data_IF_331990517235
#
_entry.id   IF_331990517235
#
_cell.length_a   1.000
_cell.length_b   1.000
_cell.length_c   1.000
_cell.angle_alpha   90.00
_cell.angle_beta   90.00
_cell.angle_gamma   90.00
#
_symmetry.space_group_name_H-M   'P 1'
#
loop_
_entity.id
_entity.type
_entity.pdbx_description
1 polymer ?
#
# COMPACT_ATOMS: atom_id res chain seq x y z
N UNK A 1 -31.66 13.70 21.89
CA UNK A 1 -31.39 14.87 21.82
C UNK A 1 -29.44 15.18 22.41
N UNK A 2 -28.75 16.12 21.62
CA UNK A 2 -27.64 15.90 21.09
C UNK A 2 -26.53 16.02 21.81
N UNK A 3 -25.80 15.40 22.36
CA UNK A 3 -24.07 15.35 23.26
C UNK A 3 -23.51 16.21 21.95
N UNK A 4 -23.52 16.16 20.86
CA UNK A 4 -22.90 16.68 19.63
C UNK A 4 -23.45 18.10 19.61
N UNK A 5 -24.89 18.44 20.10
CA UNK A 5 -25.33 20.16 20.21
C UNK A 5 -24.70 20.98 21.70
N UNK A 6 -24.16 20.29 22.77
CA UNK A 6 -23.78 20.78 24.03
C UNK A 6 -22.41 20.80 23.76
N UNK A 7 -21.24 20.01 22.82
CA UNK A 7 -20.33 20.18 22.49
C UNK A 7 -19.83 21.31 21.54
N UNK A 8 -20.67 21.81 20.57
CA UNK A 8 -20.63 22.99 19.75
C UNK A 8 -21.00 24.08 20.71
N UNK A 9 -21.70 24.13 21.47
CA UNK A 9 -22.46 25.21 22.43
C UNK A 9 -20.93 25.72 23.32
N UNK A 10 -20.45 24.53 23.79
CA UNK A 10 -19.14 24.70 24.57
C UNK A 10 -18.24 25.55 23.82
N UNK A 11 -18.13 25.36 22.53
CA UNK A 11 -16.59 26.05 21.30
C UNK A 11 -17.52 27.28 21.39
N UNK A 12 -18.76 27.83 21.11
CA UNK A 12 -19.30 29.13 20.93
C UNK A 12 -19.07 30.22 22.22
N UNK A 13 -19.25 29.71 23.42
CA UNK A 13 -19.55 30.48 24.61
C UNK A 13 -17.85 30.56 24.50
N UNK A 14 -17.42 31.49 25.23
CA UNK A 14 -16.38 32.23 25.17
C UNK A 14 -15.47 31.78 26.68
N UNK A 15 -13.98 31.07 26.55
CA UNK A 15 -13.35 31.97 27.24
C UNK A 15 -12.59 32.12 26.20
N UNK A 16 -11.34 33.16 26.45
CA UNK A 16 -10.49 33.37 25.07
C UNK A 16 -9.88 32.31 24.23
N UNK A 17 -9.87 31.87 23.16
CA UNK A 17 -9.75 30.70 22.20
C UNK A 17 -8.16 31.79 21.92
N UNK A 18 -7.18 31.32 22.08
CA UNK A 18 -6.01 31.59 22.08
C UNK A 18 -6.10 31.54 20.63
N UNK A 19 -5.75 32.72 19.92
CA UNK A 19 -5.69 32.92 19.04
C UNK A 19 -4.49 31.62 18.18
N UNK A 20 -3.48 32.25 19.06
CA UNK A 20 -1.90 31.45 18.82
C UNK A 20 -2.19 29.74 18.56
N UNK A 21 -3.34 29.23 19.54
CA UNK A 21 -3.32 27.92 19.78
C UNK A 21 -3.87 27.34 18.34
N UNK A 22 -4.92 28.02 18.15
CA UNK A 22 -5.89 27.87 16.22
C UNK A 22 -4.67 27.65 15.33
N UNK A 23 -3.96 28.91 15.41
CA UNK A 23 -3.11 29.34 14.89
C UNK A 23 -1.89 27.72 14.66
N UNK A 24 -1.64 27.48 15.83
CA UNK A 24 0.25 26.36 16.00
C UNK A 24 -0.91 24.82 15.56
N UNK A 25 -2.34 24.66 16.01
CA UNK A 25 -2.93 23.81 15.51
C UNK A 25 -3.48 23.62 14.13
N UNK A 26 -3.69 24.74 13.54
CA UNK A 26 -3.74 24.90 12.01
C UNK A 26 -2.42 24.68 11.10
N UNK A 27 -1.33 24.70 11.88
CA UNK A 27 -0.14 24.90 11.46
C UNK A 27 0.75 23.58 11.61
N UNK A 28 0.13 22.85 12.79
CA UNK A 28 0.62 21.34 12.85
C UNK A 28 0.03 20.71 11.96
N UNK A 29 -1.66 20.90 11.62
CA UNK A 29 -2.05 20.03 10.32
C UNK A 29 -1.86 20.33 9.35
N UNK A 30 -1.08 21.30 9.33
CA UNK A 30 -0.76 22.10 7.82
C UNK A 30 0.75 20.99 7.27
N UNK A 31 1.83 21.13 8.34
CA UNK A 31 2.92 20.11 8.38
C UNK A 31 2.64 18.68 7.79
N UNK A 32 1.76 18.44 8.73
CA UNK A 32 1.24 16.69 8.44
C UNK A 32 0.49 16.45 7.22
N UNK A 33 0.00 17.67 6.65
CA UNK A 33 -0.24 17.69 5.17
C UNK A 33 0.87 17.45 4.24
N UNK A 34 1.88 18.84 4.88
CA UNK A 34 3.11 19.18 3.92
C UNK A 34 4.00 17.77 3.63
N UNK A 35 4.00 16.82 5.02
CA UNK A 35 4.68 15.95 5.04
C UNK A 35 4.28 14.91 4.11
N UNK A 36 2.92 14.85 4.05
CA UNK A 36 1.98 14.01 3.09
C UNK A 36 2.18 13.89 1.86
N UNK A 37 2.73 15.36 1.39
CA UNK A 37 3.04 16.11 -0.04
C UNK A 37 4.75 15.82 0.01
N UNK A 38 5.27 16.05 1.02
CA UNK A 38 7.05 15.86 0.59
C UNK A 38 7.32 14.15 0.54
N UNK A 39 6.67 13.40 0.63
CA UNK A 39 7.03 11.76 0.56
C UNK A 39 6.31 11.68 -0.56
N UNK A 40 5.60 12.30 -1.66
CA UNK A 40 4.94 12.08 -2.50
C UNK A 40 5.20 13.06 -3.90
N UNK A 41 7.30 13.57 -3.76
CA UNK A 41 7.57 14.03 -4.68
C UNK A 41 9.32 13.23 -4.91
N UNK A 42 9.32 12.22 -4.26
CA UNK A 42 10.26 11.29 -4.92
C UNK A 42 10.27 11.29 -5.82
N UNK A 43 11.18 11.84 -7.12
CA UNK A 43 11.25 11.63 -8.58
C UNK A 43 10.39 12.47 -9.47
N UNK A 44 10.85 14.04 -10.15
CA UNK A 44 10.03 14.53 -10.75
C UNK A 44 9.81 14.43 -12.14
N UNK A 45 10.73 13.32 -12.59
CA UNK A 45 10.88 12.85 -13.89
C UNK A 45 9.95 12.04 -14.78
N UNK A 46 8.31 11.73 -15.16
CA UNK A 46 7.82 11.36 -16.20
C UNK A 46 6.33 11.74 -16.15
N UNK A 47 6.36 12.72 -17.35
CA UNK A 47 5.68 13.19 -18.05
C UNK A 47 4.20 13.46 -17.19
N UNK A 48 3.97 15.07 -17.67
CA UNK A 48 3.27 16.13 -17.39
C UNK A 48 2.13 16.22 -18.23
N UNK A 49 0.30 15.87 -18.14
CA UNK A 49 -0.55 16.66 -17.81
C UNK A 49 -1.77 15.75 -18.41
N UNK A 50 -1.87 14.64 -18.00
CA UNK A 50 -3.37 13.53 -18.22
C UNK A 50 -2.91 12.56 -17.42
N UNK A 51 -3.22 12.71 -15.50
CA UNK A 51 -4.00 12.01 -14.97
C UNK A 51 -3.09 12.12 -13.57
N UNK A 52 -2.59 13.13 -13.48
CA UNK A 52 -2.27 13.83 -12.02
C UNK A 52 -2.63 13.53 -10.91
N UNK A 53 -4.04 13.88 -10.82
CA UNK A 53 -5.29 14.28 -10.00
C UNK A 53 -6.06 12.75 -9.58
N UNK A 54 -6.26 11.63 -10.51
CA UNK A 54 -6.07 10.15 -10.11
C UNK A 54 -5.26 9.76 -9.60
N UNK A 55 -4.04 10.04 -10.07
CA UNK A 55 -2.90 9.19 -9.37
C UNK A 55 -2.69 9.73 -8.15
N UNK A 56 -2.80 11.21 -7.34
CA UNK A 56 -2.42 11.42 -6.33
C UNK A 56 -3.81 11.05 -5.96
N UNK A 57 -5.02 10.16 -5.77
CA UNK A 57 -5.74 10.54 -5.11
C UNK A 57 -5.89 8.75 -4.82
N UNK A 58 -5.59 7.92 -6.01
CA UNK A 58 -4.63 6.21 -5.82
C UNK A 58 -4.06 6.25 -5.26
N UNK A 59 -2.58 7.30 -4.76
CA UNK A 59 -1.73 7.35 -3.88
C UNK A 59 -2.16 7.40 -2.54
N UNK A 60 -2.79 8.24 -2.13
CA UNK A 60 -3.36 8.77 -1.07
C UNK A 60 -4.38 7.68 -0.90
N UNK A 61 -4.92 6.55 -1.09
CA UNK A 61 -5.81 5.83 -0.74
C UNK A 61 -4.81 4.33 -0.34
N UNK A 62 -3.81 4.13 -1.28
CA UNK A 62 -2.73 4.00 -1.19
C UNK A 62 -2.08 3.30 -0.30
N UNK A 63 -1.89 4.56 1.00
CA UNK A 63 -1.22 4.89 1.65
C UNK A 63 -1.88 4.29 2.82
N UNK A 64 -3.56 4.92 3.04
CA UNK A 64 -4.51 4.27 4.21
C UNK A 64 -4.32 2.96 4.40
N UNK A 65 -4.28 2.37 3.00
CA UNK A 65 -4.41 0.52 3.22
C UNK A 65 -3.08 0.47 3.67
N UNK A 66 -2.33 0.77 3.35
CA UNK A 66 -0.91 0.04 3.68
C UNK A 66 -0.73 0.68 5.56
N UNK A 67 -0.91 1.84 5.79
CA UNK A 67 -0.97 2.27 6.96
C UNK A 67 -1.75 0.94 7.77
N UNK A 68 -2.65 0.48 7.13
CA UNK A 68 -3.98 0.01 8.02
C UNK A 68 -3.97 -1.59 8.32
N UNK A 69 -2.77 -1.94 7.29
CA UNK A 69 -2.51 -3.56 6.91
C UNK A 69 -1.30 -3.40 7.81
N UNK A 70 -1.44 -5.10 8.12
CA UNK A 70 -0.35 -5.66 9.17
C UNK A 70 1.07 -6.40 8.05
N UNK A 71 -0.08 -7.12 6.84
CA UNK A 71 0.70 -7.78 5.71
C UNK A 71 0.46 -7.08 4.31
N UNK A 72 1.26 -7.01 3.47
CA UNK A 72 0.78 -6.37 2.37
C UNK A 72 1.64 -7.95 1.29
N UNK A 73 0.63 -7.84 0.47
CA UNK A 73 0.87 -9.15 -1.15
C UNK A 73 1.15 -8.20 -1.90
N UNK A 74 2.43 -8.26 -2.44
CA UNK A 74 2.87 -7.75 -3.57
C UNK A 74 2.45 -9.16 -4.80
N UNK A 75 1.59 -8.80 -5.56
CA UNK A 75 1.31 -9.65 -6.53
C UNK A 75 2.24 -8.99 -7.73
N UNK A 76 2.56 -10.12 -8.49
CA UNK A 76 3.54 -10.19 -9.66
C UNK A 76 2.73 -10.82 -10.98
N UNK A 77 3.50 -10.71 -11.91
CA UNK A 77 2.78 -11.47 -13.17
C UNK A 77 4.31 -12.41 -13.35
N UNK A 78 3.98 -13.81 -13.55
CA UNK A 78 5.12 -15.17 -13.14
C UNK A 78 6.07 -14.91 -14.33
N UNK A 79 5.28 -14.16 -15.41
CA UNK A 79 6.05 -14.42 -17.10
C UNK A 79 7.33 -12.93 -17.16
N UNK A 80 6.73 -11.65 -15.99
CA UNK A 80 7.79 -10.38 -16.52
C UNK A 80 7.73 -9.80 -14.78
N UNK A 81 8.27 -11.00 -13.97
CA UNK A 81 8.22 -10.44 -12.60
C UNK A 81 8.71 -8.99 -12.40
N UNK A 82 9.91 -8.82 -12.69
CA UNK A 82 10.50 -7.40 -12.79
C UNK A 82 9.79 -6.23 -13.13
N UNK A 83 9.07 -6.30 -14.30
CA UNK A 83 8.55 -5.14 -15.12
C UNK A 83 7.23 -5.59 -14.26
N UNK A 84 6.50 -5.93 -13.76
CA UNK A 84 5.55 -5.74 -12.45
C UNK A 84 5.68 -5.52 -11.16
N UNK A 85 7.30 -5.57 -11.21
CA UNK A 85 7.71 -5.17 -9.77
C UNK A 85 8.73 -3.39 -9.06
N UNK A 86 7.73 -2.95 -8.53
CA UNK A 86 8.08 -1.25 -8.22
C UNK A 86 8.86 -1.58 -7.04
N UNK A 87 10.19 -0.86 -7.27
CA UNK A 87 10.76 -0.61 -6.16
C UNK A 87 10.76 0.54 -4.76
N UNK A 88 9.96 1.67 -5.21
CA UNK A 88 9.57 2.38 -4.79
C UNK A 88 8.64 1.98 -3.78
N UNK A 89 7.74 1.09 -4.32
CA UNK A 89 6.59 0.38 -2.81
C UNK A 89 7.36 -0.56 -2.28
N UNK A 90 8.69 -1.34 -2.35
CA UNK A 90 9.37 -1.81 -1.86
C UNK A 90 9.75 -1.16 -0.18
N UNK A 91 10.39 -0.09 -1.25
CA UNK A 91 11.06 0.58 -0.18
C UNK A 91 9.91 1.55 0.73
N UNK A 92 8.69 1.80 0.60
CA UNK A 92 7.47 2.42 1.12
C UNK A 92 7.48 1.27 2.51
N UNK A 93 6.94 0.41 1.65
CA UNK A 93 6.66 -0.72 2.64
C UNK A 93 7.61 -1.01 3.75
N UNK A 94 8.98 -1.38 3.59
CA UNK A 94 10.11 -1.50 4.21
C UNK A 94 10.30 -0.61 5.15
N UNK A 95 9.70 1.18 5.00
CA UNK A 95 10.03 2.39 5.69
C UNK A 95 9.20 1.84 6.86
N UNK A 96 8.22 1.18 7.09
CA UNK A 96 7.14 0.83 8.05
C UNK A 96 7.85 -0.63 8.63
N UNK A 97 8.75 -0.59 10.03
CA UNK A 97 9.10 -1.81 10.55
C UNK A 97 8.24 -2.98 10.83
N UNK A 98 6.97 -2.87 11.24
CA UNK A 98 5.69 -3.25 11.69
C UNK A 98 5.44 -4.29 10.71
N UNK A 99 5.38 -3.71 9.07
CA UNK A 99 4.63 -4.19 8.12
C UNK A 99 5.40 -5.07 7.25
N UNK A 100 4.93 -6.55 7.22
CA UNK A 100 5.25 -7.93 6.11
C UNK A 100 4.89 -7.68 4.89
N UNK A 101 5.73 -7.75 4.21
CA UNK A 101 6.06 -7.88 2.52
C UNK A 101 6.13 -9.59 2.28
N UNK A 102 4.92 -10.13 1.44
CA UNK A 102 5.45 -11.49 0.90
C UNK A 102 4.91 -10.84 -0.87
N UNK A 103 5.41 -11.63 -1.59
CA UNK A 103 5.43 -11.72 -2.68
C UNK A 103 4.83 -12.97 -3.31
N UNK A 104 3.76 -12.52 -4.54
CA UNK A 104 2.87 -13.20 -5.04
C UNK A 104 3.27 -13.61 -6.43
N UNK A 105 3.43 -14.26 -7.14
CA UNK A 105 3.71 -14.80 -8.52
C UNK A 105 2.50 -14.90 -9.15
N UNK A 106 1.65 -14.56 -9.60
CA UNK A 106 0.38 -14.91 -10.50
C UNK A 106 0.79 -15.54 -11.47
N UNK A 107 0.03 -16.01 -12.51
CA UNK A 107 0.05 -16.58 -13.31
C UNK A 107 0.84 -17.74 -13.95
N UNK A 108 1.06 -18.55 -12.72
CA UNK A 108 2.30 -19.35 -12.80
C UNK A 108 1.82 -20.47 -13.97
N UNK A 109 0.87 -20.86 -14.20
CA UNK A 109 0.28 -21.31 -15.47
C UNK A 109 0.91 -21.28 -16.68
N UNK A 110 1.12 -20.17 -16.70
CA UNK A 110 1.79 -19.42 -18.59
C UNK A 110 3.17 -19.72 -18.47
N UNK A 111 3.61 -20.18 -17.52
CA UNK A 111 5.46 -20.38 -17.22
C UNK A 111 5.75 -21.65 -17.11
N UNK A 112 6.90 -22.28 -17.68
CA UNK A 112 7.12 -23.97 -17.53
C UNK A 112 7.73 -23.67 -16.16
N UNK A 113 7.57 -24.43 -15.84
CA UNK A 113 7.95 -25.09 -13.97
C UNK A 113 9.32 -24.82 -13.95
N UNK A 114 10.51 -24.84 -14.41
CA UNK A 114 11.87 -24.59 -14.48
C UNK A 114 11.62 -23.07 -14.48
N UNK A 115 11.67 -22.56 -15.21
CA UNK A 115 11.89 -20.99 -14.87
C UNK A 115 10.76 -20.18 -13.87
N UNK A 116 9.94 -20.93 -13.41
CA UNK A 116 8.70 -20.58 -12.37
C UNK A 116 9.88 -20.89 -10.94
N UNK A 117 10.33 -22.07 -11.00
CA UNK A 117 11.04 -22.35 -10.12
C UNK A 117 12.79 -21.44 -9.78
N UNK A 118 13.03 -21.26 -11.10
CA UNK A 118 13.76 -20.10 -10.98
C UNK A 118 13.57 -18.72 -10.44
N UNK A 119 12.28 -18.67 -10.59
CA UNK A 119 11.83 -16.98 -10.32
C UNK A 119 11.71 -16.50 -8.79
N UNK A 120 11.36 -18.40 -8.30
CA UNK A 120 10.91 -17.92 -6.50
C UNK A 120 12.13 -18.22 -6.15
N UNK A 121 13.40 -18.83 -6.64
CA UNK A 121 14.56 -18.68 -6.06
C UNK A 121 15.53 -17.63 -5.76
N UNK A 122 14.93 -16.79 -7.48
CA UNK A 122 15.50 -14.79 -7.10
C UNK A 122 14.84 -14.58 -6.33
N UNK A 123 13.55 -14.10 -6.15
CA UNK A 123 12.47 -13.71 -5.88
C UNK A 123 12.83 -13.63 -4.04
N UNK A 124 12.75 -15.13 -3.36
CA UNK A 124 13.43 -15.14 -2.16
C UNK A 124 14.31 -14.64 -0.97
N UNK A 125 15.09 -14.20 -2.13
CA UNK A 125 16.30 -13.42 -1.84
C UNK A 125 16.01 -11.98 -0.76
N UNK A 126 14.57 -11.24 -1.75
CA UNK A 126 14.35 -10.26 -1.36
C UNK A 126 13.05 -10.34 -0.20
N UNK A 127 11.91 -11.21 -0.30
CA UNK A 127 10.87 -11.12 0.14
C UNK A 127 10.23 -12.90 0.25
N UNK A 128 9.82 -13.62 1.27
CA UNK A 128 8.83 -14.77 1.25
C UNK A 128 7.94 -14.40 -0.37
N UNK A 129 8.19 -15.50 -1.19
CA UNK A 129 7.56 -15.62 -2.45
C UNK A 129 6.74 -16.96 -2.86
N UNK A 130 5.87 -16.74 -2.98
CA UNK A 130 4.65 -17.80 -3.66
C UNK A 130 4.57 -17.84 -4.72
N UNK A 131 4.05 -18.79 -5.34
CA UNK A 131 3.69 -19.26 -6.85
C UNK A 131 2.33 -19.48 -6.51
N UNK A 132 1.34 -18.72 -7.46
CA UNK A 132 -0.07 -18.87 -7.23
C UNK A 132 -0.85 -19.02 -8.49
N UNK A 133 -1.72 -19.30 -8.62
CA UNK A 133 -2.50 -19.88 -9.92
C UNK A 133 -4.25 -19.31 -9.40
N UNK A 134 -4.70 -17.95 -9.92
CA UNK A 134 -6.20 -17.80 -9.54
C UNK A 134 -6.78 -18.93 -10.19
N UNK A 135 -7.70 -19.16 -9.99
CA UNK A 135 -8.71 -20.21 -10.87
C UNK A 135 -10.11 -20.06 -9.77
N UNK A 136 -11.58 -19.72 -10.38
CA UNK A 136 -12.40 -19.84 -9.03
C UNK A 136 -12.90 -21.00 -9.68
N UNK A 137 -12.75 -22.35 -10.10
CA UNK A 137 -13.12 -23.40 -10.13
C UNK A 137 -11.83 -24.13 -8.80
N UNK A 138 -13.08 -24.97 -8.25
CA UNK A 138 -12.25 -25.79 -6.82
C UNK A 138 -11.51 -26.77 -7.44
N UNK A 139 -9.87 -27.24 -7.21
CA UNK A 139 -9.24 -27.36 -7.39
C UNK A 139 -9.46 -29.17 -6.71
N UNK A 140 -10.09 -29.95 -7.78
CA UNK A 140 -10.62 -31.32 -7.45
C UNK A 140 -9.01 -31.90 -6.18
N UNK A 141 -9.59 -32.36 -5.23
CA UNK A 141 -8.67 -32.74 -4.30
C UNK A 141 -7.35 -33.85 -4.86
N UNK A 142 -6.45 -33.66 -5.35
CA UNK A 142 -5.37 -34.87 -6.03
C UNK A 142 -5.72 -36.09 -5.14
N UNK A 143 -5.70 -37.33 -5.95
CA UNK A 143 -5.96 -38.37 -5.14
C UNK A 143 -4.73 -38.40 -4.02
N UNK A 144 -4.76 -39.09 -2.90
CA UNK A 144 -3.77 -39.45 -2.46
C UNK A 144 -3.01 -40.63 -2.76
N UNK A 145 -1.33 -40.61 -2.72
CA UNK A 145 -0.48 -42.29 -3.19
C UNK A 145 -1.21 -42.96 -2.24
N UNK A 146 -1.65 -43.83 -2.96
CA UNK A 146 -1.58 -45.21 -2.35
C UNK A 146 -0.37 -45.44 -1.41
N UNK A 147 -0.84 -46.49 -0.06
CA UNK A 147 0.19 -47.15 0.73
C UNK A 147 1.10 -48.48 -0.04
#
# INVERSE_FOLDING_TARGET
ANALAARLAAKIGGEDMDLSAMVAEAAERAETFDDAEADAEGNPNLDASLGQQSRRAYLRELKKVVNAADVVLHVLDARDPLGSFSVAMEDAIRRHADKKLVLVLNKADLVPKEVLQAWLRHLRRRAPTLAFKASTSEGEPKPKPEP
#
